data_IF_966202804395
#
_entry.id   IF_966202804395
#
_cell.length_a   1.000
_cell.length_b   1.000
_cell.length_c   1.000
_cell.angle_alpha   90.00
_cell.angle_beta   90.00
_cell.angle_gamma   90.00
#
_symmetry.space_group_name_H-M   'P 1'
#
loop_
_entity.id
_entity.type
_entity.pdbx_description
1 polymer ?
#
# COMPACT_ATOMS: atom_id res chain seq x y z
N UNK A 1 27.15 34.36 -35.17
CA UNK A 1 25.48 34.54 -35.39
C UNK A 1 25.42 32.84 -35.23
N UNK A 2 24.76 32.26 -33.92
CA UNK A 2 24.73 31.50 -33.59
C UNK A 2 22.95 30.89 -33.81
N UNK A 3 22.67 30.29 -34.84
CA UNK A 3 21.24 29.86 -34.79
C UNK A 3 20.82 28.60 -33.88
N UNK A 4 19.45 29.08 -32.94
CA UNK A 4 19.34 27.86 -32.00
C UNK A 4 18.52 26.70 -32.86
N UNK A 5 19.00 25.37 -32.49
CA UNK A 5 18.14 24.00 -32.97
C UNK A 5 16.82 24.31 -32.80
N UNK A 6 15.95 23.75 -33.55
CA UNK A 6 14.70 23.71 -34.09
C UNK A 6 14.48 22.90 -32.38
N UNK A 7 13.76 22.86 -31.67
CA UNK A 7 13.13 21.95 -30.80
C UNK A 7 11.94 21.02 -31.33
N UNK A 8 12.51 19.87 -31.83
CA UNK A 8 11.27 19.16 -32.66
C UNK A 8 10.19 18.65 -31.71
N UNK A 9 9.30 18.96 -31.76
CA UNK A 9 8.58 18.22 -30.89
C UNK A 9 8.47 16.90 -30.87
N UNK A 10 8.87 16.14 -29.86
CA UNK A 10 8.52 14.56 -29.78
C UNK A 10 7.61 14.41 -28.93
N UNK A 11 6.54 13.73 -30.01
CA UNK A 11 5.33 12.81 -28.56
C UNK A 11 5.80 12.02 -28.17
N UNK A 12 5.16 12.35 -26.78
CA UNK A 12 5.87 11.26 -25.44
C UNK A 12 4.53 10.23 -26.17
N UNK A 13 5.44 8.94 -25.90
CA UNK A 13 4.76 7.54 -25.82
C UNK A 13 4.58 6.81 -24.59
N UNK A 14 3.46 6.25 -24.15
CA UNK A 14 3.14 5.77 -22.90
C UNK A 14 4.17 4.20 -22.77
N UNK A 15 4.50 4.47 -21.70
CA UNK A 15 5.43 2.53 -21.18
C UNK A 15 4.08 1.40 -22.30
N UNK A 16 3.05 1.21 -21.64
CA UNK A 16 2.14 0.22 -22.32
C UNK A 16 2.49 0.01 -24.01
N UNK A 17 2.61 1.34 -24.65
CA UNK A 17 2.63 1.45 -26.22
C UNK A 17 4.12 0.64 -26.81
N UNK A 18 4.84 0.34 -26.13
CA UNK A 18 6.13 -0.03 -26.20
C UNK A 18 5.96 -1.45 -25.44
N UNK A 19 5.36 -1.74 -23.99
CA UNK A 19 5.52 -2.60 -23.53
C UNK A 19 3.89 -2.94 -23.20
N UNK A 20 3.14 -3.17 -24.85
CA UNK A 20 1.68 -3.63 -24.83
C UNK A 20 1.64 -5.22 -24.02
N UNK A 21 2.75 -6.05 -24.30
CA UNK A 21 2.44 -7.35 -23.66
C UNK A 21 2.53 -7.56 -21.90
N UNK A 22 3.07 -7.00 -21.92
CA UNK A 22 3.36 -6.75 -19.99
C UNK A 22 1.68 -6.30 -19.41
N UNK A 23 1.71 -5.24 -19.80
CA UNK A 23 0.01 -4.59 -19.74
C UNK A 23 -1.26 -5.73 -19.58
N UNK A 24 -0.80 -6.34 -21.00
CA UNK A 24 -1.65 -7.24 -21.39
C UNK A 24 -1.94 -8.51 -19.82
N UNK A 25 -0.91 -8.78 -19.51
CA UNK A 25 -0.28 -10.15 -18.97
C UNK A 25 -1.06 -9.66 -16.83
N UNK A 26 -0.74 -8.41 -16.90
CA UNK A 26 -0.98 -8.13 -16.16
C UNK A 26 -2.70 -7.14 -15.81
N UNK A 27 -3.41 -7.07 -16.87
CA UNK A 27 -4.72 -7.07 -16.60
C UNK A 27 -5.07 -8.74 -16.93
N UNK A 28 -4.80 -9.41 -17.75
CA UNK A 28 -4.91 -10.80 -17.02
C UNK A 28 -4.89 -11.71 -15.74
N UNK A 29 -3.81 -11.21 -14.95
CA UNK A 29 -3.34 -11.36 -13.89
C UNK A 29 -3.94 -10.78 -12.64
N UNK A 30 -4.14 -9.47 -12.71
CA UNK A 30 -5.30 -8.66 -12.08
C UNK A 30 -6.60 -9.34 -11.62
N UNK A 31 -6.98 -9.11 -13.04
CA UNK A 31 -8.40 -9.58 -13.43
C UNK A 31 -8.97 -10.69 -12.77
N UNK A 32 -8.19 -11.92 -12.75
CA UNK A 32 -7.89 -13.16 -12.47
C UNK A 32 -8.28 -13.17 -10.59
N UNK A 33 -7.80 -12.57 -10.08
CA UNK A 33 -7.59 -12.53 -8.67
C UNK A 33 -8.26 -11.35 -7.91
N UNK A 34 -8.15 -10.42 -8.71
CA UNK A 34 -8.86 -9.31 -7.98
C UNK A 34 -9.53 -8.32 -9.05
N UNK A 35 -11.15 -8.99 -9.33
CA UNK A 35 -12.45 -9.26 -10.65
C UNK A 35 -12.54 -7.36 -10.14
N UNK A 36 -13.24 -7.12 -8.89
CA UNK A 36 -13.58 -5.35 -8.60
C UNK A 36 -12.88 -4.66 -8.84
N UNK A 37 -10.74 -4.70 -8.85
CA UNK A 37 -10.06 -3.64 -9.20
C UNK A 37 -10.53 -2.84 -10.63
N UNK A 38 -10.72 -1.58 -10.50
CA UNK A 38 -10.54 -1.12 -12.19
C UNK A 38 -9.20 -0.88 -12.60
N UNK A 39 -9.46 -0.96 -13.50
CA UNK A 39 -8.08 -0.32 -14.52
C UNK A 39 -8.53 1.34 -15.07
N UNK A 40 -7.44 1.53 -14.74
CA UNK A 40 -7.36 3.50 -15.18
C UNK A 40 -6.47 3.37 -16.49
N UNK A 41 -6.55 4.34 -17.12
CA UNK A 41 -5.69 4.44 -18.42
C UNK A 41 -5.24 5.48 -18.52
N UNK A 42 -5.21 6.18 -17.52
CA UNK A 42 -4.33 7.47 -17.87
C UNK A 42 -3.11 7.76 -17.17
N UNK A 43 -2.49 8.71 -18.13
CA UNK A 43 -1.17 8.56 -17.34
C UNK A 43 0.01 7.53 -17.90
N UNK A 44 0.56 6.77 -16.94
CA UNK A 44 1.14 5.76 -17.00
C UNK A 44 0.26 4.81 -16.51
N UNK A 45 -1.76 4.64 -16.56
CA UNK A 45 -2.87 3.80 -15.69
C UNK A 45 -1.97 3.45 -14.51
N UNK A 46 -2.64 2.78 -14.30
CA UNK A 46 -3.05 2.27 -12.47
C UNK A 46 -4.62 1.23 -12.30
N UNK A 47 -4.42 0.98 -11.20
CA UNK A 47 -5.78 0.33 -10.57
C UNK A 47 -6.30 0.73 -9.45
N UNK A 48 -7.52 0.60 -8.72
CA UNK A 48 -8.07 1.10 -8.19
C UNK A 48 -9.42 0.56 -7.79
N UNK A 49 -9.62 0.55 -5.84
CA UNK A 49 -10.48 -0.49 -5.61
C UNK A 49 -10.33 -1.17 -4.25
N UNK A 50 -11.11 -1.84 -3.91
CA UNK A 50 -11.20 -2.62 -2.72
C UNK A 50 -10.19 -4.08 -2.49
N UNK A 51 -9.32 -4.56 -1.82
CA UNK A 51 -8.89 -5.78 -2.14
C UNK A 51 -9.60 -6.92 -1.06
N UNK A 52 -9.75 -7.83 -1.43
CA UNK A 52 -10.51 -8.74 -0.45
C UNK A 52 -9.64 -8.74 0.88
N UNK A 53 -10.27 -9.21 2.29
CA UNK A 53 -9.96 -8.82 3.82
C UNK A 53 -8.94 -10.24 3.80
N UNK A 54 -9.23 -11.47 2.97
CA UNK A 54 -8.33 -12.31 3.29
C UNK A 54 -8.12 -12.92 2.03
N UNK A 55 -6.54 -12.42 0.82
CA UNK A 55 -7.17 -13.60 -0.61
C UNK A 55 -5.56 -14.77 -0.42
N UNK A 56 -5.40 -14.58 0.63
CA UNK A 56 -4.33 -15.89 0.93
C UNK A 56 -5.00 -17.22 0.93
N UNK A 57 -4.08 -18.12 0.47
CA UNK A 57 -4.24 -19.58 -0.06
C UNK A 57 -4.11 -20.59 1.30
N UNK A 58 -4.65 -19.62 2.58
CA UNK A 58 -4.84 -20.83 3.76
C UNK A 58 -6.36 -19.58 4.58
N UNK A 59 -6.81 -20.58 5.32
CA UNK A 59 -8.11 -20.39 5.35
C UNK A 59 -8.30 -19.19 6.43
N UNK A 60 -9.16 -18.24 6.55
CA UNK A 60 -9.39 -17.12 7.30
C UNK A 60 -9.35 -17.00 8.79
N UNK A 61 -8.67 -16.25 9.71
CA UNK A 61 -8.94 -16.58 10.69
C UNK A 61 -10.45 -15.66 11.34
N UNK A 62 -10.87 -16.62 12.62
CA UNK A 62 -12.39 -16.47 12.68
C UNK A 62 -12.50 -15.12 13.39
N UNK A 63 -11.97 -14.24 13.47
CA UNK A 63 -12.44 -13.08 14.55
C UNK A 63 -11.11 -12.07 13.44
N UNK A 64 -10.70 -12.00 12.79
CA UNK A 64 -10.56 -11.05 11.46
C UNK A 64 -11.42 -9.96 11.29
N UNK A 65 -12.40 -10.19 11.36
CA UNK A 65 -13.51 -9.15 11.52
C UNK A 65 -13.39 -8.17 12.56
N UNK A 66 -13.17 -8.26 13.59
CA UNK A 66 -12.97 -7.43 14.71
C UNK A 66 -11.97 -7.29 14.98
N UNK A 67 -10.88 -7.14 13.94
CA UNK A 67 -9.30 -6.13 14.11
C UNK A 67 -9.71 -5.32 12.70
N UNK A 68 -10.37 -5.69 11.64
CA UNK A 68 -10.32 -4.81 10.71
C UNK A 68 -11.52 -4.60 9.93
N UNK A 69 -12.14 -4.73 10.52
CA UNK A 69 -14.13 -4.95 10.28
C UNK A 69 -14.19 -5.72 8.93
N UNK A 70 -15.25 -5.33 8.29
CA UNK A 70 -16.10 -6.43 7.17
C UNK A 70 -15.33 -5.76 5.95
N UNK A 71 -14.18 -4.98 5.46
CA UNK A 71 -13.66 -4.76 4.58
C UNK A 71 -12.01 -4.68 4.23
N UNK A 72 -11.52 -5.23 3.13
CA UNK A 72 -10.52 -5.06 3.08
C UNK A 72 -9.56 -3.82 2.87
N UNK A 73 -8.70 -3.45 2.14
CA UNK A 73 -7.71 -2.81 1.98
C UNK A 73 -8.52 -1.62 0.72
N UNK A 74 -8.33 -0.58 0.81
CA UNK A 74 -8.75 -0.02 -0.22
C UNK A 74 -7.58 1.05 -0.82
N UNK A 75 -7.20 0.81 -2.13
CA UNK A 75 -5.86 1.33 -2.77
C UNK A 75 -6.39 1.98 -3.73
N UNK A 76 -4.47 2.54 -4.06
CA UNK A 76 -4.40 3.25 -5.68
C UNK A 76 -3.23 2.16 -6.31
N UNK A 77 -2.69 1.67 -7.31
CA UNK A 77 -2.26 1.11 -7.71
C UNK A 77 -1.48 2.12 -8.89
N UNK A 78 -0.04 2.85 -9.14
CA UNK A 78 -0.22 3.68 -10.11
C UNK A 78 1.32 3.18 -10.86
N UNK A 79 1.20 2.72 -11.65
CA UNK A 79 2.53 2.55 -12.66
C UNK A 79 3.63 3.61 -12.81
N UNK A 80 4.54 3.74 -13.15
CA UNK A 80 5.20 5.14 -13.38
C UNK A 80 5.62 4.59 -15.31
N UNK A 81 6.41 5.88 -16.07
CA UNK A 81 6.28 5.87 -17.17
C UNK A 81 7.60 5.10 -17.33
N UNK A 82 8.39 4.34 -16.26
CA UNK A 82 9.46 3.84 -16.34
C UNK A 82 9.24 1.82 -15.93
N UNK A 83 8.06 1.47 -15.96
CA UNK A 83 7.36 0.52 -16.00
C UNK A 83 7.42 -0.26 -17.06
N UNK A 84 7.61 -1.50 -17.46
CA UNK A 84 7.75 -2.69 -15.53
C UNK A 84 9.41 -2.37 -15.15
N UNK A 85 10.28 -1.67 -15.70
CA UNK A 85 11.84 -1.96 -14.98
C UNK A 85 11.24 -1.09 -13.88
N UNK A 86 11.30 -0.35 -13.73
CA UNK A 86 11.00 -0.04 -12.32
C UNK A 86 9.29 -0.17 -11.51
N UNK A 87 9.11 -1.06 -10.45
CA UNK A 87 7.85 -1.36 -9.31
C UNK A 87 7.14 -0.20 -9.86
N UNK A 88 5.93 -0.61 -9.34
CA UNK A 88 4.48 0.54 -9.39
C UNK A 88 4.68 0.70 -7.70
N UNK A 89 3.76 1.95 -7.66
CA UNK A 89 3.69 2.49 -6.18
C UNK A 89 2.20 1.37 -5.91
N UNK A 90 2.41 1.30 -4.76
CA UNK A 90 0.64 1.18 -4.01
C UNK A 90 0.41 1.94 -3.03
N UNK A 91 -0.65 2.95 -2.84
CA UNK A 91 -0.96 3.83 -1.98
C UNK A 91 -2.12 3.34 -1.26
N UNK A 92 -2.13 3.10 -0.05
CA UNK A 92 -3.08 2.95 0.67
C UNK A 92 -4.53 4.34 0.43
N UNK A 93 -5.69 3.67 0.71
CA UNK A 93 -6.66 5.34 0.53
C UNK A 93 -7.16 4.98 1.76
N UNK A 94 -7.83 3.71 2.00
CA UNK A 94 -8.32 3.11 3.23
C UNK A 94 -8.07 2.19 3.95
N UNK A 95 -7.75 1.84 5.52
CA UNK A 95 -7.09 3.27 5.89
C UNK A 95 -6.13 4.33 5.76
N UNK A 96 -6.17 5.21 5.49
CA UNK A 96 -4.74 6.76 5.67
C UNK A 96 -4.05 6.61 6.66
N UNK A 97 -2.56 6.10 6.34
CA UNK A 97 -1.80 6.04 6.77
C UNK A 97 -1.55 7.40 7.75
N UNK A 98 -0.96 7.95 8.82
CA UNK A 98 -0.78 9.14 9.55
C UNK A 98 0.87 9.60 8.72
N UNK A 99 0.38 11.17 8.44
CA UNK A 99 2.06 11.54 8.11
C UNK A 99 3.38 11.34 8.90
N UNK A 100 3.11 10.83 10.29
CA UNK A 100 4.37 10.48 11.23
C UNK A 100 4.72 9.26 11.05
N UNK A 101 3.80 8.57 10.70
CA UNK A 101 4.02 6.70 10.21
C UNK A 101 5.02 6.89 8.57
N UNK A 102 5.25 7.84 8.15
CA UNK A 102 5.88 7.73 6.98
C UNK A 102 7.29 8.08 6.95
N UNK A 103 8.14 7.40 6.18
CA UNK A 103 9.67 7.08 6.14
C UNK A 103 9.93 5.97 7.28
N UNK A 104 9.19 5.38 8.55
CA UNK A 104 9.39 4.50 9.83
C UNK A 104 9.16 3.38 9.26
N UNK A 105 10.56 2.78 8.95
CA UNK A 105 9.98 1.36 8.90
C UNK A 105 9.18 0.43 8.86
N UNK A 106 9.11 0.66 10.68
CA UNK A 106 8.03 -0.54 10.82
C UNK A 106 6.66 -0.31 10.41
N UNK A 107 6.23 0.40 9.81
CA UNK A 107 5.23 0.60 9.19
C UNK A 107 5.16 0.14 7.86
N UNK A 108 6.21 -0.01 6.95
CA UNK A 108 6.40 0.10 5.44
C UNK A 108 5.88 0.84 4.46
N UNK A 109 6.01 2.25 5.03
CA UNK A 109 5.80 3.50 4.24
C UNK A 109 6.98 4.01 4.22
N UNK A 110 6.97 4.36 2.76
CA UNK A 110 8.09 5.37 1.96
C UNK A 110 7.46 6.49 2.26
N UNK A 111 8.03 7.92 2.11
CA UNK A 111 8.05 9.40 2.40
C UNK A 111 7.20 9.62 1.65
N UNK A 112 6.43 9.11 0.68
CA UNK A 112 5.60 9.76 -0.64
C UNK A 112 4.09 8.92 0.10
N UNK A 113 4.18 8.40 1.20
CA UNK A 113 2.78 7.61 1.71
C UNK A 113 2.65 6.04 0.94
N UNK A 114 3.78 5.94 -0.18
CA UNK A 114 3.53 4.21 -1.10
C UNK A 114 3.90 3.12 -0.23
N UNK A 115 3.38 2.40 -0.18
CA UNK A 115 3.73 0.92 0.69
C UNK A 115 5.39 0.44 0.43
N UNK A 116 6.33 0.10 1.09
CA UNK A 116 7.39 -0.72 1.03
C UNK A 116 7.02 -2.20 1.65
N UNK A 117 6.93 -2.27 0.17
CA UNK A 117 6.72 -3.85 -0.31
C UNK A 117 8.00 -4.81 -0.91
N UNK A 118 8.79 -4.61 -1.16
CA UNK A 118 10.22 -5.26 -1.50
C UNK A 118 11.40 -4.82 -0.66
N UNK A 119 11.28 -5.38 0.42
CA UNK A 119 12.42 -5.07 1.08
C UNK A 119 12.89 -6.36 1.28
N UNK A 120 12.93 -7.83 0.85
CA UNK A 120 13.77 -8.69 0.67
C UNK A 120 13.68 -9.06 -0.23
N UNK A 121 12.76 -8.55 -1.56
CA UNK A 121 12.20 -8.98 -2.69
C UNK A 121 13.34 -7.71 -3.63
N UNK A 122 13.55 -8.20 -5.04
CA UNK A 122 14.26 -7.64 -6.04
C UNK A 122 13.29 -7.32 -6.96
N UNK A 123 12.50 -6.26 -7.85
CA UNK A 123 11.83 -6.16 -8.56
C UNK A 123 12.94 -6.04 -9.99
N UNK A 124 12.25 -6.87 -10.41
CA UNK A 124 13.45 -7.09 -11.91
C UNK A 124 12.51 -7.05 -12.98
N UNK A 125 11.03 -6.60 -13.31
CA UNK A 125 10.33 -6.18 -14.42
C UNK A 125 9.41 -7.87 -14.88
N UNK A 126 9.92 -9.28 -14.25
CA UNK A 126 9.26 -10.36 -14.58
C UNK A 126 7.89 -10.81 -13.01
N UNK A 127 8.21 -10.40 -12.15
CA UNK A 127 7.56 -10.65 -11.13
C UNK A 127 5.90 -9.79 -11.46
N UNK A 128 5.10 -10.73 -10.69
CA UNK A 128 3.64 -10.39 -10.94
C UNK A 128 3.16 -9.14 -9.92
N UNK A 129 2.72 -8.66 -10.35
CA UNK A 129 1.58 -7.31 -9.62
C UNK A 129 0.83 -7.83 -8.68
N UNK A 130 0.22 -8.90 -8.98
CA UNK A 130 -0.62 -9.57 -7.78
C UNK A 130 -0.02 -9.85 -6.74
N UNK A 131 1.31 -10.26 -6.57
CA UNK A 131 2.61 -10.83 -5.87
C UNK A 131 2.40 -9.46 -4.85
N UNK A 132 2.77 -7.95 -5.39
CA UNK A 132 2.35 -6.50 -4.80
C UNK A 132 1.68 -6.46 -3.99
N UNK A 133 -0.20 -6.70 -4.73
CA UNK A 133 -1.69 -6.45 -4.40
C UNK A 133 -1.56 -7.61 -3.32
N UNK A 134 -1.15 -8.81 -3.01
CA UNK A 134 -1.17 -9.55 -1.79
C UNK A 134 -0.61 -9.14 -0.17
N UNK A 135 0.48 -8.95 -1.07
CA UNK A 135 1.53 -8.19 0.55
C UNK A 135 0.84 -6.80 0.53
N UNK A 136 0.02 -6.04 -0.31
CA UNK A 136 -0.86 -4.99 0.31
C UNK A 136 -1.83 -5.25 1.27
N UNK A 137 -2.46 -6.40 1.08
CA UNK A 137 -3.48 -6.69 1.69
C UNK A 137 -3.23 -7.25 3.25
N UNK A 138 -1.84 -8.00 2.81
CA UNK A 138 -0.85 -8.42 4.02
C UNK A 138 -1.14 -7.27 5.16
N UNK A 139 -0.32 -6.14 4.48
CA UNK A 139 -0.25 -4.62 5.14
C UNK A 139 -1.45 -4.25 6.15
N UNK A 140 -2.39 -4.09 5.50
CA UNK A 140 -3.82 -3.66 6.19
C UNK A 140 -4.12 -4.63 7.23
N UNK A 141 -3.89 -5.95 7.27
CA UNK A 141 -3.84 -6.61 8.51
C UNK A 141 -3.09 -6.30 9.48
N UNK A 142 -1.75 -6.30 9.34
CA UNK A 142 -0.72 -6.08 10.02
C UNK A 142 -0.81 -4.41 10.46
N UNK A 143 -1.13 -3.20 10.01
CA UNK A 143 -1.79 -2.04 10.36
C UNK A 143 -2.79 -1.95 11.39
N UNK A 144 -3.48 -2.86 11.56
CA UNK A 144 -4.95 -3.30 12.39
C UNK A 144 -3.78 -3.56 14.04
N UNK A 145 -3.33 -4.64 13.31
CA UNK A 145 -2.22 -4.85 14.57
C UNK A 145 -1.22 -4.12 15.27
N UNK A 146 -0.53 -3.66 14.49
CA UNK A 146 0.35 -1.92 14.94
C UNK A 146 -0.61 -1.17 15.64
N UNK A 147 -2.23 -0.88 15.24
CA UNK A 147 -2.70 -0.09 15.78
C UNK A 147 -3.19 0.20 16.97
N UNK A 148 -3.66 -1.44 17.11
CA UNK A 148 -3.83 -1.78 18.59
C UNK A 148 -2.95 -2.45 19.47
N UNK A 149 -1.26 -2.07 18.94
CA UNK A 149 -0.59 -2.54 19.73
C UNK A 149 0.05 -4.02 19.81
N UNK A 150 -0.71 -4.76 19.14
CA UNK A 150 -0.43 -6.20 19.11
C UNK A 150 0.48 -6.95 18.65
N UNK A 151 1.41 -5.67 17.71
CA UNK A 151 2.71 -6.06 17.58
C UNK A 151 3.64 -4.94 17.74
N UNK A 152 4.64 -4.52 17.66
CA UNK A 152 5.71 -3.46 17.33
C UNK A 152 6.30 -3.09 15.73
N UNK A 153 6.67 -3.64 15.16
CA UNK A 153 6.86 -3.96 14.20
C UNK A 153 5.86 -4.92 12.90
N UNK A 154 5.83 -4.41 11.79
CA UNK A 154 5.55 -5.50 10.69
C UNK A 154 6.59 -5.88 10.28
N UNK A 155 6.40 -7.44 9.26
CA UNK A 155 6.78 -8.43 9.37
C UNK A 155 7.30 -8.00 7.75
N UNK A 156 8.95 -8.53 7.49
CA UNK A 156 9.29 -8.12 6.48
C UNK A 156 8.71 -8.46 5.24
N UNK A 157 8.35 -9.70 5.14
CA UNK A 157 7.99 -10.26 4.19
C UNK A 157 6.29 -10.40 3.83
N UNK A 158 5.73 -9.54 4.87
CA UNK A 158 4.18 -9.71 5.07
C UNK A 158 3.57 -10.93 5.49
N UNK A 159 2.40 -10.83 6.38
CA UNK A 159 1.99 -11.55 6.42
C UNK A 159 1.15 -12.74 5.58
N UNK A 160 1.25 -12.63 3.74
CA UNK A 160 1.24 -13.20 3.09
C UNK A 160 2.01 -14.73 3.04
N UNK A 161 3.41 -14.31 3.75
CA UNK A 161 4.28 -15.21 3.63
C UNK A 161 5.03 -15.84 4.35
N UNK A 162 3.86 -15.39 6.16
CA UNK A 162 4.48 -15.34 7.43
C UNK A 162 2.83 -15.75 7.99
N UNK A 163 2.96 -16.88 8.28
CA UNK A 163 1.74 -17.45 9.22
C UNK A 163 1.90 -17.38 10.76
N UNK A 164 2.55 -16.55 11.13
CA UNK A 164 2.85 -16.85 12.77
C UNK A 164 2.14 -15.24 13.66
N UNK A 165 2.09 -14.78 12.66
CA UNK A 165 0.33 -13.37 13.22
C UNK A 165 -0.75 -14.46 13.08
N UNK A 166 -1.33 -15.32 12.55
CA UNK A 166 -2.55 -15.53 12.57
C UNK A 166 -3.34 -15.86 14.09
N UNK A 167 -2.22 -16.73 15.37
CA UNK A 167 -2.66 -16.96 16.70
C UNK A 167 -2.80 -15.52 17.21
N UNK A 168 -2.21 -14.45 16.69
CA UNK A 168 -2.92 -12.90 17.49
C UNK A 168 -4.70 -12.70 16.64
N UNK A 169 -4.74 -12.77 15.07
CA UNK A 169 -5.97 -12.82 14.50
C UNK A 169 -7.15 -13.87 15.13
N UNK A 170 -7.04 -14.54 16.52
CA UNK A 170 -8.18 -15.03 16.68
C UNK A 170 -8.49 -14.65 18.31
N UNK A 171 -7.65 -13.81 18.29
CA UNK A 171 -7.53 -13.17 19.87
C UNK A 171 -7.59 -11.31 20.28
N UNK A 172 -8.75 -10.60 19.26
CA UNK A 172 -8.66 -9.34 19.10
C UNK A 172 -8.93 -8.40 20.72
N UNK A 173 -8.31 -7.73 20.64
CA UNK A 173 -8.47 -6.63 21.99
C UNK A 173 -9.53 -6.60 22.42
N UNK A 174 -9.85 -6.74 23.95
CA UNK A 174 -11.31 -6.16 24.23
C UNK A 174 -11.33 -4.92 24.25
N UNK A 175 -12.82 -4.95 23.84
CA UNK A 175 -13.50 -3.21 23.50
C UNK A 175 -13.43 -1.96 24.39
N UNK A 176 -12.17 -1.89 24.77
CA UNK A 176 -11.32 -0.53 25.23
C UNK A 176 -11.25 1.08 24.41
N UNK A 177 -11.79 1.93 25.09
CA UNK A 177 -11.61 3.10 24.67
C UNK A 177 -10.55 3.56 23.57
N UNK A 178 -10.55 3.64 22.26
CA UNK A 178 -10.68 4.58 21.54
C UNK A 178 -10.36 5.73 21.84
N UNK A 179 -9.89 6.55 22.82
CA UNK A 179 -9.87 7.42 23.42
C UNK A 179 -9.00 8.44 22.18
N UNK A 180 -9.29 9.41 21.68
CA UNK A 180 -8.71 10.11 20.79
C UNK A 180 -7.03 10.60 21.27
N UNK A 181 -5.96 11.04 20.54
CA UNK A 181 -4.65 11.51 21.15
C UNK A 181 -5.44 12.85 21.30
N UNK A 182 -5.03 13.26 22.83
CA UNK A 182 -5.49 14.81 23.77
C UNK A 182 -4.87 15.53 22.22
N UNK A 183 -5.60 16.62 21.94
CA UNK A 183 -5.25 18.03 21.89
C UNK A 183 -4.38 18.48 22.62
N UNK A 184 -3.29 19.11 22.23
CA UNK A 184 -2.22 19.41 23.37
C UNK A 184 -2.99 21.09 23.92
N UNK A 185 -3.21 21.31 25.79
CA UNK A 185 -3.96 22.03 26.09
C UNK A 185 -3.44 23.44 25.42
N UNK A 186 -4.12 24.16 25.07
CA UNK A 186 -4.18 25.42 24.63
C UNK A 186 -4.51 26.17 25.44
N UNK A 187 -3.71 26.43 27.20
CA UNK A 187 -3.76 27.20 28.19
C UNK A 187 -2.60 28.20 28.21
N UNK A 188 -2.09 29.31 28.01
CA UNK A 188 -2.79 29.92 28.40
C UNK A 188 -1.83 31.16 29.51
N UNK A 189 -0.86 31.77 29.39
CA UNK A 189 -0.26 33.07 30.08
C UNK A 189 -0.14 33.16 31.78
N UNK A 190 1.01 33.64 31.83
CA UNK A 190 1.56 34.24 33.10
C UNK A 190 3.35 34.08 33.22
N UNK A 191 3.74 35.39 32.89
CA UNK A 191 5.17 35.50 33.12
C UNK A 191 5.76 35.95 34.20
N UNK A 192 7.05 35.94 34.31
CA UNK A 192 7.55 37.16 35.16
C UNK A 192 9.02 36.94 34.82
N UNK A 193 9.55 38.19 34.24
CA UNK A 193 10.93 38.65 34.49
C UNK A 193 11.40 38.85 35.91
N UNK A 194 12.65 38.18 35.85
CA UNK A 194 13.59 38.68 36.86
C UNK A 194 15.02 38.01 36.45
#
# INVERSE_FOLDING_TARGET
>A
MTTPPSAGTRTPIAWWECEARRLRRDQEEIRACFPDLLFRNDGAGGWQGVLPRWPFDRPEPARLADWIGGCGLELLLEYGQAYPIVAPRIFPVDPLPEPWEWTQHCWHLNGDASLCLLRDDVWTGRESVVDLLLKAAGWRIEYALMKHRAIEQMTSSGIVADDSLDQLLVCPPEPGDTARPGEPDAAGQGGSAC
#
